data_IF_844895373291
#
_entry.id   IF_844895373291
#
_cell.length_a   1.000
_cell.length_b   1.000
_cell.length_c   1.000
_cell.angle_alpha   90.00
_cell.angle_beta   90.00
_cell.angle_gamma   90.00
#
_symmetry.space_group_name_H-M   'P 1'
#
loop_
_entity.id
_entity.type
_entity.pdbx_description
1 polymer ?
#
# COMPACT_ATOMS: atom_id res chain seq x y z
N UNK A 1 -8.43 -36.26 8.92
CA UNK A 1 -7.80 -35.39 8.05
C UNK A 1 -6.43 -35.65 8.39
N UNK A 2 -5.47 -35.91 7.50
CA UNK A 2 -3.99 -35.46 7.57
C UNK A 2 -4.17 -34.23 6.41
N UNK A 3 -3.53 -33.19 7.53
CA UNK A 3 -2.84 -32.18 6.89
C UNK A 3 -1.18 -31.76 7.05
N UNK A 4 -1.03 -30.62 6.15
CA UNK A 4 0.50 -30.59 6.49
C UNK A 4 0.75 -29.22 6.50
N UNK A 5 1.25 -28.67 7.76
CA UNK A 5 0.80 -27.67 8.72
C UNK A 5 2.78 -26.83 7.68
N UNK A 6 2.31 -25.36 7.81
CA UNK A 6 3.73 -24.82 6.97
C UNK A 6 3.88 -23.86 8.12
N UNK A 7 4.77 -23.28 8.69
CA UNK A 7 5.28 -22.02 9.09
C UNK A 7 5.73 -20.86 8.29
N UNK A 8 5.54 -20.13 7.65
CA UNK A 8 5.92 -18.67 6.99
C UNK A 8 7.49 -18.52 8.28
N UNK A 9 8.30 -18.24 7.50
CA UNK A 9 9.63 -17.26 8.53
C UNK A 9 9.11 -16.00 8.98
N UNK A 10 9.24 -16.25 10.43
CA UNK A 10 9.01 -14.85 11.02
C UNK A 10 9.63 -13.18 10.58
N UNK A 11 9.17 -12.96 10.03
CA UNK A 11 9.48 -11.27 9.90
C UNK A 11 9.34 -10.14 10.91
N UNK A 12 10.11 -9.83 11.64
CA UNK A 12 10.65 -8.28 12.68
C UNK A 12 10.36 -7.04 12.01
N UNK A 13 9.93 -5.99 12.89
CA UNK A 13 9.89 -5.11 11.85
C UNK A 13 11.61 -4.35 12.68
N UNK A 14 12.10 -3.96 11.54
CA UNK A 14 13.40 -3.78 11.91
C UNK A 14 14.76 -2.11 12.78
N UNK A 15 13.31 -1.43 12.67
CA UNK A 15 13.55 0.13 12.88
C UNK A 15 12.54 0.49 13.88
N UNK A 16 11.39 0.24 14.29
CA UNK A 16 10.53 0.47 15.20
C UNK A 16 9.44 -0.51 16.13
N UNK A 17 9.32 -0.41 17.40
CA UNK A 17 8.32 -1.42 17.86
C UNK A 17 6.91 -1.22 17.26
N UNK A 18 6.72 -0.76 15.95
CA UNK A 18 5.30 -0.59 15.40
C UNK A 18 4.87 -1.37 14.92
N UNK A 19 3.86 -1.94 14.65
CA UNK A 19 2.97 -2.83 14.04
C UNK A 19 2.50 -2.61 13.31
N UNK A 20 2.74 -1.71 12.32
CA UNK A 20 1.67 -1.27 11.30
C UNK A 20 2.23 -1.27 10.09
N UNK A 21 3.78 -2.16 9.56
CA UNK A 21 3.69 -2.63 8.79
C UNK A 21 3.78 -4.39 8.71
N UNK A 22 3.95 -4.73 9.50
CA UNK A 22 3.24 -6.44 9.40
C UNK A 22 1.92 -7.00 9.67
N UNK A 23 2.08 -7.88 8.68
CA UNK A 23 1.04 -8.18 8.25
C UNK A 23 1.21 -9.96 7.69
N UNK A 24 -0.14 -10.61 7.80
CA UNK A 24 -0.30 -11.50 6.81
C UNK A 24 -0.82 -11.15 5.74
N UNK A 25 -1.01 -11.65 4.48
CA UNK A 25 -1.36 -11.60 3.69
C UNK A 25 -1.65 -12.52 2.61
N UNK A 26 -2.07 -12.79 1.71
CA UNK A 26 -3.06 -13.59 1.00
C UNK A 26 -3.59 -13.21 -0.52
N UNK A 27 -3.87 -13.93 -1.45
CA UNK A 27 -4.30 -14.02 -2.71
C UNK A 27 -5.04 -15.09 -3.19
N UNK A 28 -6.82 -15.37 -2.84
CA UNK A 28 -6.90 -16.39 -3.47
C UNK A 28 -7.95 -15.84 -5.20
N UNK A 29 -7.49 -16.88 -6.01
CA UNK A 29 -8.04 -16.74 -7.21
C UNK A 29 -9.75 -17.93 -7.40
N UNK A 30 -9.47 -18.34 -6.42
CA UNK A 30 -11.10 -19.59 -6.20
C UNK A 30 -12.21 -18.65 -7.38
N UNK A 31 -12.60 -20.04 -7.55
CA UNK A 31 -14.88 -19.55 -7.61
C UNK A 31 -15.25 -19.12 -6.33
N UNK A 32 -16.37 -17.69 -7.24
CA UNK A 32 -17.36 -17.40 -6.16
C UNK A 32 -18.22 -18.02 -5.48
N UNK A 33 -18.44 -18.08 -4.35
CA UNK A 33 -19.77 -18.86 -3.28
C UNK A 33 -20.86 -18.98 -4.53
N UNK A 34 -21.28 -20.03 -4.83
CA UNK A 34 -22.70 -20.33 -4.96
C UNK A 34 -23.70 -19.49 -4.38
N UNK A 35 -24.39 -18.73 -5.20
CA UNK A 35 -25.73 -17.80 -4.16
C UNK A 35 -26.83 -19.08 -3.42
N UNK A 36 -26.85 -19.00 -1.95
CA UNK A 36 -27.35 -18.96 -1.28
C UNK A 36 -26.72 -20.13 -0.07
N UNK A 37 -25.44 -19.97 0.14
CA UNK A 37 -24.67 -20.93 1.31
C UNK A 37 -24.26 -19.78 2.55
N UNK A 38 -25.11 -19.78 3.38
CA UNK A 38 -25.45 -18.89 4.89
C UNK A 38 -25.09 -19.85 6.04
N UNK A 39 -24.40 -21.12 5.81
CA UNK A 39 -24.53 -21.97 7.29
C UNK A 39 -23.08 -21.58 7.93
N UNK A 40 -22.92 -21.67 9.40
CA UNK A 40 -21.57 -21.23 10.18
C UNK A 40 -20.87 -21.68 9.91
N UNK A 41 -20.74 -22.82 8.79
CA UNK A 41 -19.48 -23.22 8.13
C UNK A 41 -18.77 -22.61 7.10
N UNK A 42 -19.26 -21.67 6.66
CA UNK A 42 -18.66 -21.07 5.57
C UNK A 42 -17.86 -19.39 6.48
N UNK A 43 -18.27 -19.46 7.85
CA UNK A 43 -17.59 -18.14 8.18
C UNK A 43 -15.93 -18.65 8.30
N UNK A 44 -15.35 -17.86 7.83
CA UNK A 44 -14.14 -17.37 7.30
C UNK A 44 -13.46 -17.80 6.08
N UNK A 45 -14.64 -18.38 4.99
CA UNK A 45 -14.11 -19.30 4.42
C UNK A 45 -14.07 -18.08 3.33
N UNK A 46 -13.16 -17.67 2.75
CA UNK A 46 -12.67 -16.52 1.69
C UNK A 46 -12.73 -17.24 -0.13
N UNK A 47 -13.80 -17.00 -1.03
CA UNK A 47 -13.95 -17.40 -1.95
C UNK A 47 -14.24 -16.54 -3.26
N UNK A 48 -13.73 -16.65 -4.55
CA UNK A 48 -13.56 -15.30 -5.88
C UNK A 48 -12.10 -15.01 -5.61
N UNK A 49 -11.77 -14.11 -6.20
CA UNK A 49 -10.61 -13.22 -6.65
C UNK A 49 -10.75 -12.57 -5.13
N UNK A 50 -9.70 -12.47 -4.52
CA UNK A 50 -10.08 -11.38 -2.76
C UNK A 50 -8.31 -11.53 -2.81
N UNK A 51 -7.88 -10.52 -2.59
CA UNK A 51 -6.73 -9.62 -2.15
C UNK A 51 -6.78 -9.58 -0.57
N UNK A 52 -6.45 -9.61 0.46
CA UNK A 52 -6.68 -9.06 2.04
C UNK A 52 -5.00 -9.19 2.76
N UNK A 53 -4.27 -8.13 3.37
CA UNK A 53 -3.54 -7.72 3.98
C UNK A 53 -3.77 -7.59 5.24
N UNK A 54 -4.04 -8.57 6.77
CA UNK A 54 -4.43 -8.44 7.75
C UNK A 54 -3.12 -8.14 8.77
N UNK A 55 -2.71 -6.52 9.09
CA UNK A 55 -2.21 -6.29 9.81
C UNK A 55 -2.28 -6.40 11.33
N UNK A 56 -0.94 -6.31 12.13
CA UNK A 56 -0.57 -6.85 13.50
C UNK A 56 -1.65 -6.13 14.72
N UNK A 57 -2.05 -4.89 14.33
CA UNK A 57 -2.95 -4.40 15.06
C UNK A 57 -4.42 -4.48 14.95
N UNK A 58 -4.74 -5.45 13.75
CA UNK A 58 -5.88 -6.07 12.88
C UNK A 58 -6.38 -7.36 13.89
N UNK A 59 -5.65 -7.78 14.36
CA UNK A 59 -5.45 -9.34 15.49
C UNK A 59 -5.94 -8.88 16.63
N UNK A 60 -6.99 -9.95 16.64
CA UNK A 60 -7.45 -10.60 17.76
C UNK A 60 -6.46 -9.78 19.86
N UNK A 61 -7.32 -10.04 20.68
CA UNK A 61 -6.79 -9.30 22.03
C UNK A 61 -5.15 -10.45 22.30
N UNK A 62 -6.26 -11.36 22.13
CA UNK A 62 -4.86 -12.97 21.93
C UNK A 62 -3.77 -13.06 21.13
N UNK A 63 -3.78 -11.91 20.12
CA UNK A 63 -2.66 -12.03 19.18
C UNK A 63 -2.46 -12.64 18.27
N UNK A 64 -3.92 -13.45 17.81
CA UNK A 64 -4.36 -13.66 16.39
C UNK A 64 -5.08 -13.20 15.79
N UNK A 65 -4.66 -14.03 14.69
CA UNK A 65 -5.59 -13.66 12.94
C UNK A 65 -6.95 -14.82 13.52
N UNK A 66 -8.19 -14.35 13.19
CA UNK A 66 -9.39 -15.37 12.56
C UNK A 66 -8.92 -16.12 11.55
N UNK A 67 -8.54 -17.54 11.37
CA UNK A 67 -8.31 -18.30 10.51
C UNK A 67 -9.14 -18.11 9.40
N UNK A 68 -8.40 -18.28 7.87
CA UNK A 68 -9.20 -17.94 6.46
C UNK A 68 -8.82 -19.28 6.03
N UNK A 69 -10.06 -19.72 5.93
CA UNK A 69 -10.01 -20.80 4.44
C UNK A 69 -10.16 -20.45 3.18
N UNK A 70 -9.01 -20.61 2.53
CA UNK A 70 -9.01 -20.17 0.96
C UNK A 70 -9.25 -21.23 -0.18
N UNK A 71 -10.44 -20.94 -0.94
CA UNK A 71 -10.78 -22.09 -1.75
C UNK A 71 -9.55 -22.46 -2.62
N UNK A 72 -8.85 -21.60 -3.20
CA UNK A 72 -7.57 -21.84 -4.16
C UNK A 72 -6.81 -20.11 -4.35
N UNK A 73 -5.49 -20.41 -3.21
CA UNK A 73 -4.76 -19.10 -3.24
C UNK A 73 -3.59 -19.48 -3.75
N UNK A 74 -3.60 -18.27 -4.74
CA UNK A 74 -2.43 -17.93 -5.80
C UNK A 74 -0.91 -17.85 -4.40
N UNK A 75 -1.05 -17.39 -3.18
CA UNK A 75 0.15 -16.98 -2.50
C UNK A 75 -0.31 -16.65 -1.18
N UNK A 76 0.07 -17.13 0.23
CA UNK A 76 0.40 -16.47 1.15
C UNK A 76 1.34 -15.82 1.60
N UNK A 77 1.77 -15.06 2.16
CA UNK A 77 2.70 -13.89 2.44
C UNK A 77 2.94 -13.38 3.97
N UNK A 78 3.62 -13.09 4.63
CA UNK A 78 4.44 -12.39 6.20
C UNK A 78 4.96 -11.54 5.25
N UNK A 79 4.88 -10.44 5.61
CA UNK A 79 5.91 -9.00 4.99
C UNK A 79 5.59 -8.04 6.30
N UNK A 80 6.88 -7.03 6.07
CA UNK A 80 6.86 -6.10 6.96
C UNK A 80 6.83 -5.32 5.80
N UNK A 81 7.53 -3.83 6.33
CA UNK A 81 7.90 -2.36 5.57
C UNK A 81 8.28 -2.88 4.27
N UNK A 82 10.08 -3.50 4.24
CA UNK A 82 10.53 -3.74 3.06
C UNK A 82 10.71 -5.52 2.27
N UNK A 83 10.39 -6.08 3.43
CA UNK A 83 10.50 -7.44 3.18
C UNK A 83 9.29 -8.17 3.15
N UNK A 84 9.43 -9.64 2.39
CA UNK A 84 8.21 -10.49 2.54
C UNK A 84 9.17 -12.05 2.61
N UNK A 85 8.29 -12.59 3.16
CA UNK A 85 8.05 -14.34 3.06
C UNK A 85 7.03 -14.53 2.25
N UNK A 86 6.93 -14.82 1.12
CA UNK A 86 5.76 -15.82 0.27
C UNK A 86 6.02 -16.69 -0.33
N UNK A 87 4.98 -17.96 0.13
CA UNK A 87 4.87 -19.04 -0.58
C UNK A 87 3.57 -19.39 -1.25
N UNK A 88 4.04 -19.54 -2.58
CA UNK A 88 2.89 -20.15 -3.96
C UNK A 88 2.88 -21.53 -3.74
N UNK A 89 1.54 -21.73 -3.62
CA UNK A 89 1.25 -23.15 -4.19
C UNK A 89 1.64 -23.60 -5.77
N UNK A 90 2.41 -24.69 -6.65
CA UNK A 90 2.66 -25.09 -7.76
C UNK A 90 1.22 -25.84 -8.39
N UNK A 91 0.87 -26.87 -7.34
CA UNK A 91 0.04 -27.44 -7.75
C UNK A 91 -1.48 -27.11 -6.96
N UNK A 92 -2.69 -27.22 -7.75
CA UNK A 92 -4.00 -26.60 -6.45
C UNK A 92 -4.09 -28.16 -5.56
N UNK A 93 -3.65 -27.62 -4.56
CA UNK A 93 -3.65 -28.37 -3.10
C UNK A 93 -5.33 -28.41 -2.62
N UNK A 94 -6.34 -28.08 -3.20
CA UNK A 94 -7.36 -28.06 -2.39
C UNK A 94 -7.79 -26.60 -1.60
N UNK A 95 -8.27 -26.77 -0.03
CA UNK A 95 -8.73 -25.47 0.38
C UNK A 95 -7.58 -25.43 1.18
N UNK A 96 -7.38 -24.44 1.33
CA UNK A 96 -5.59 -23.76 2.25
C UNK A 96 -6.30 -23.32 3.12
N UNK A 97 -5.88 -23.22 4.61
CA UNK A 97 -6.03 -22.70 6.01
C UNK A 97 -4.94 -21.76 6.30
N UNK A 98 -5.33 -20.19 6.75
CA UNK A 98 -4.24 -19.25 6.59
C UNK A 98 -4.60 -18.90 8.05
N UNK A 99 -3.83 -19.17 9.02
CA UNK A 99 -3.78 -18.49 10.44
C UNK A 99 -2.13 -17.19 10.65
N UNK A 100 -2.56 -16.61 11.46
CA UNK A 100 -1.71 -15.74 11.88
C UNK A 100 -1.33 -15.56 13.10
N UNK A 101 0.17 -15.47 13.75
CA UNK A 101 0.04 -15.07 15.37
C UNK A 101 0.99 -14.01 15.39
N UNK A 102 0.66 -13.32 16.34
CA UNK A 102 1.83 -12.00 16.91
C UNK A 102 2.78 -12.76 17.29
N UNK A 103 4.38 -12.16 17.29
CA UNK A 103 5.58 -12.83 18.03
C UNK A 103 6.44 -11.66 18.65
N UNK A 104 7.10 -12.08 19.74
CA UNK A 104 7.21 -10.94 20.48
C UNK A 104 9.00 -11.58 20.52
N UNK A 105 10.10 -10.29 19.81
CA UNK A 105 11.32 -11.01 20.53
C UNK A 105 11.51 -10.13 21.51
N UNK A 106 12.30 -10.91 22.69
CA UNK A 106 12.61 -9.78 24.00
C UNK A 106 14.26 -10.23 23.58
N UNK A 107 15.40 -9.60 22.66
CA UNK A 107 16.85 -9.28 22.68
C UNK A 107 17.33 -8.89 24.83
N UNK A 108 18.09 -9.55 24.87
CA UNK A 108 18.64 -9.44 26.60
C UNK A 108 19.16 -8.28 26.82
N UNK A 109 19.70 -7.07 25.54
CA UNK A 109 20.27 -5.79 26.06
C UNK A 109 19.00 -4.75 25.51
N UNK A 110 18.06 -5.43 25.22
CA UNK A 110 16.70 -4.44 24.76
C UNK A 110 15.61 -4.26 25.35
N UNK A 111 14.72 -3.13 25.68
CA UNK A 111 14.27 -2.84 26.99
C UNK A 111 12.83 -2.91 26.34
N UNK A 112 12.84 -2.94 25.40
CA UNK A 112 11.45 -3.46 24.45
C UNK A 112 11.19 -4.34 23.90
N UNK A 113 10.23 -5.43 23.78
CA UNK A 113 10.49 -6.39 22.72
C UNK A 113 9.52 -5.97 21.45
N UNK A 114 11.01 -6.51 20.10
CA UNK A 114 10.44 -6.17 19.30
C UNK A 114 8.89 -7.03 18.68
N UNK A 115 7.96 -6.48 17.92
CA UNK A 115 6.99 -7.06 17.64
C UNK A 115 7.17 -7.94 16.43
N UNK A 116 6.37 -9.06 15.78
CA UNK A 116 6.94 -9.74 14.77
C UNK A 116 5.48 -10.59 14.36
N UNK A 117 5.79 -10.97 13.35
CA UNK A 117 4.27 -11.64 13.06
C UNK A 117 4.62 -13.02 12.55
N UNK A 118 3.63 -13.87 12.53
CA UNK A 118 4.21 -15.43 11.71
C UNK A 118 3.09 -15.74 11.02
N UNK A 119 2.94 -16.49 10.27
CA UNK A 119 1.69 -17.08 9.10
C UNK A 119 2.45 -18.51 9.18
N UNK A 120 0.84 -19.24 9.63
CA UNK A 120 0.68 -20.74 9.60
C UNK A 120 -0.19 -20.81 8.09
N UNK A 121 0.46 -22.08 7.21
CA UNK A 121 -0.57 -22.65 6.47
C UNK A 121 -0.32 -24.13 6.38
N UNK A 122 -1.88 -24.77 6.31
CA UNK A 122 -2.21 -25.71 6.72
C UNK A 122 -3.24 -26.22 5.46
N UNK A 123 -2.51 -27.43 4.58
CA UNK A 123 -2.78 -27.80 3.39
C UNK A 123 -3.71 -29.49 3.85
N UNK A 124 -5.14 -28.95 3.32
CA UNK A 124 -6.11 -30.39 3.34
C UNK A 124 -5.38 -31.46 2.39
N UNK A 125 -4.90 -32.30 2.50
CA UNK A 125 -4.51 -33.28 1.87
C UNK A 125 -5.75 -34.63 1.48
N UNK A 126 -6.47 -34.20 2.60
CA UNK A 126 -7.82 -35.06 2.17
C UNK A 126 -7.51 -36.84 3.16
N UNK A 127 -7.65 -37.46 2.87
CA UNK A 127 -7.73 -38.85 3.05
C UNK A 127 -6.75 -39.72 2.35
N UNK A 128 -5.49 -39.97 2.69
CA UNK A 128 -5.13 -40.83 1.96
C UNK A 128 -4.90 -42.71 2.11
N UNK A 129 -4.89 -43.13 1.29
CA UNK A 129 -4.92 -44.43 1.50
C UNK A 129 -3.38 -45.11 1.96
N UNK A 130 -3.50 -46.53 2.11
CA UNK A 130 -2.36 -47.06 2.68
C UNK A 130 -1.54 -47.25 1.20
N UNK A 131 0.14 -46.55 1.52
CA UNK A 131 0.80 -46.31 0.22
C UNK A 131 0.80 -45.45 -0.66
N UNK A 132 -0.43 -44.89 -0.48
CA UNK A 132 0.00 -43.55 -1.54
C UNK A 132 0.78 -42.16 -0.86
N UNK A 133 1.42 -41.86 -2.40
CA UNK A 133 1.54 -40.92 -1.51
C UNK A 133 1.30 -39.40 -2.73
N UNK A 134 1.64 -38.45 -1.73
CA UNK A 134 0.78 -37.28 -2.60
C UNK A 134 2.32 -36.12 -2.16
N UNK A 135 2.64 -35.46 -3.49
CA UNK A 135 4.19 -34.59 -3.72
C UNK A 135 3.14 -33.41 -3.66
N UNK A 136 3.54 -32.33 -2.66
CA UNK A 136 3.18 -31.01 -2.64
C UNK A 136 4.53 -30.48 -2.92
N UNK A 137 3.60 -29.45 -3.87
CA UNK A 137 5.25 -28.58 -4.80
C UNK A 137 4.57 -26.88 -4.67
N UNK A 138 5.58 -26.13 -4.00
CA UNK A 138 5.52 -25.15 -3.77
C UNK A 138 6.50 -24.30 -3.68
N UNK A 139 6.77 -22.99 -4.32
CA UNK A 139 7.46 -22.30 -4.63
C UNK A 139 7.75 -20.96 -3.42
N UNK A 140 8.54 -20.65 -3.26
CA UNK A 140 9.20 -19.76 -1.68
C UNK A 140 10.02 -19.03 -1.94
N UNK A 141 9.41 -17.79 -1.92
CA UNK A 141 10.45 -16.32 -2.12
C UNK A 141 10.57 -15.52 -0.62
N UNK A 142 11.69 -15.34 -0.31
CA UNK A 142 12.05 -14.58 0.60
C UNK A 142 13.20 -13.44 0.55
N UNK A 143 13.16 -12.18 0.44
CA UNK A 143 13.50 -11.12 -0.10
C UNK A 143 12.89 -9.59 0.23
N UNK A 144 13.39 -9.03 -0.27
CA UNK A 144 13.09 -7.47 -0.98
C UNK A 144 11.99 -7.60 -1.37
N UNK A 145 10.57 -6.62 -0.93
CA UNK A 145 9.72 -6.15 -1.56
C UNK A 145 10.14 -5.11 -3.04
N UNK A 146 11.04 -6.03 -4.08
CA UNK A 146 11.19 -5.29 -5.18
C UNK A 146 10.25 -5.55 -6.43
N UNK A 147 9.51 -4.69 -6.55
CA UNK A 147 8.05 -4.38 -7.76
C UNK A 147 8.38 -4.88 -9.28
N UNK A 148 10.13 -5.08 -9.55
CA UNK A 148 10.63 -5.57 -10.85
C UNK A 148 10.24 -6.73 -10.67
N UNK A 149 10.66 -7.28 -9.62
CA UNK A 149 11.49 -9.04 -9.78
C UNK A 149 9.68 -9.75 -8.92
N UNK A 150 9.11 -8.92 -8.06
CA UNK A 150 8.24 -9.44 -7.91
C UNK A 150 6.89 -9.39 -9.41
N UNK A 151 6.84 -9.05 -10.02
CA UNK A 151 6.35 -8.71 -11.43
C UNK A 151 6.99 -10.14 -12.19
N UNK A 152 8.00 -10.43 -12.40
CA UNK A 152 8.58 -11.11 -12.98
C UNK A 152 8.65 -12.46 -12.61
N UNK A 153 8.17 -12.98 -11.33
CA UNK A 153 7.85 -14.15 -10.81
C UNK A 153 6.37 -14.45 -10.74
N UNK A 154 5.28 -13.57 -11.62
CA UNK A 154 4.46 -13.45 -11.84
C UNK A 154 3.24 -13.92 -10.89
N UNK A 155 2.13 -15.07 -11.25
CA UNK A 155 0.74 -14.91 -10.42
C UNK A 155 0.55 -13.72 -9.51
N UNK A 156 0.42 -12.43 -9.78
CA UNK A 156 0.05 -11.17 -9.06
C UNK A 156 0.84 -11.32 -7.82
N UNK A 157 2.61 -11.55 -7.38
CA UNK A 157 3.10 -11.27 -6.44
C UNK A 157 3.48 -9.79 -6.27
N UNK A 158 3.37 -9.26 -7.08
CA UNK A 158 3.35 -7.50 -7.28
C UNK A 158 2.20 -7.08 -6.51
N UNK A 159 1.39 -7.30 -5.85
CA UNK A 159 -0.19 -7.20 -5.30
C UNK A 159 0.59 -6.65 -3.69
N UNK A 160 1.74 -7.96 -3.36
CA UNK A 160 2.38 -7.42 -2.23
C UNK A 160 3.11 -6.10 -1.73
N UNK A 161 3.14 -5.95 -2.64
CA UNK A 161 3.90 -3.93 -2.57
C UNK A 161 2.87 -3.07 -1.91
N UNK A 162 1.60 -3.54 -1.81
CA UNK A 162 0.35 -2.40 -1.52
C UNK A 162 0.48 -1.24 -1.43
N UNK A 163 0.18 -0.65 -2.79
CA UNK A 163 0.38 0.26 -3.59
C UNK A 163 -0.43 1.18 -3.09
N UNK A 164 -1.64 0.44 -2.94
CA UNK A 164 -3.01 0.78 -2.67
C UNK A 164 -4.25 1.06 -3.35
N UNK A 165 -5.05 2.06 -3.27
CA UNK A 165 -6.19 2.62 -4.66
C UNK A 165 -5.59 3.39 -5.68
N UNK A 166 -4.30 3.37 -5.32
CA UNK A 166 -3.98 4.67 -6.42
C UNK A 166 -2.33 3.58 -7.27
N UNK A 167 -2.62 2.47 -7.12
CA UNK A 167 -1.70 1.18 -7.79
C UNK A 167 -1.43 1.44 -9.36
N UNK A 168 -2.04 2.51 -10.05
CA UNK A 168 -2.08 2.28 -11.40
C UNK A 168 -0.97 3.71 -11.30
N UNK A 169 -1.11 4.55 -10.89
CA UNK A 169 -0.19 5.79 -10.78
C UNK A 169 1.22 4.83 -10.28
N UNK A 170 1.08 4.47 -8.94
CA UNK A 170 2.39 3.80 -8.02
C UNK A 170 3.03 3.06 -9.27
N UNK A 171 2.60 2.16 -9.39
CA UNK A 171 3.26 1.03 -10.44
C UNK A 171 4.17 1.92 -11.77
N UNK A 172 3.68 2.95 -12.54
CA UNK A 172 4.57 3.25 -13.43
C UNK A 172 5.88 3.97 -12.88
N UNK A 173 5.45 4.87 -11.55
CA UNK A 173 6.41 5.81 -10.98
C UNK A 173 7.64 4.80 -10.57
N UNK A 174 7.19 3.66 -10.04
CA UNK A 174 8.35 2.58 -9.33
C UNK A 174 9.00 2.07 -10.63
N UNK A 175 8.40 1.98 -11.58
CA UNK A 175 9.33 1.57 -12.66
C UNK A 175 10.45 2.49 -13.27
N UNK A 176 9.67 3.88 -13.20
CA UNK A 176 10.27 5.01 -13.89
C UNK A 176 11.50 5.22 -12.65
N UNK A 177 11.64 5.03 -11.16
CA UNK A 177 12.39 5.48 -9.85
C UNK A 177 13.35 4.06 -10.65
N UNK A 178 12.91 2.96 -10.78
CA UNK A 178 14.43 1.97 -11.05
C UNK A 178 14.95 2.34 -12.38
N UNK A 179 14.54 2.86 -13.39
CA UNK A 179 14.67 2.88 -14.69
C UNK A 179 15.81 4.53 -14.27
N UNK A 180 15.74 5.68 -13.63
CA UNK A 180 16.28 6.63 -13.01
C UNK A 180 17.73 6.67 -12.65
N UNK A 181 17.40 5.74 -11.11
CA UNK A 181 18.11 4.87 -10.08
C UNK A 181 19.69 4.47 -10.77
N UNK A 182 18.83 3.23 -11.86
CA UNK A 182 20.01 2.13 -12.27
C UNK A 182 20.58 3.24 -13.69
N UNK A 183 20.70 4.45 -14.37
CA UNK A 183 21.02 5.25 -15.12
C UNK A 183 21.99 6.27 -14.22
N UNK A 184 21.10 6.83 -13.39
CA UNK A 184 22.55 7.96 -12.77
C UNK A 184 22.85 6.91 -11.32
N UNK A 185 23.35 5.99 -10.92
CA UNK A 185 23.60 5.13 -10.02
C UNK A 185 23.18 5.87 -8.40
N UNK A 186 22.11 5.95 -8.55
CA UNK A 186 21.70 6.54 -6.82
C UNK A 186 19.93 6.74 -7.46
N UNK A 187 19.46 6.03 -5.82
CA UNK A 187 18.35 6.64 -5.89
C UNK A 187 17.95 7.92 -4.80
N UNK A 188 18.59 8.57 -4.82
CA UNK A 188 18.34 10.27 -4.04
C UNK A 188 18.13 10.62 -5.63
N UNK A 189 19.24 10.43 -6.47
CA UNK A 189 19.09 11.12 -8.27
C UNK A 189 17.70 10.76 -8.88
N UNK A 190 17.71 9.55 -8.81
CA UNK A 190 16.30 8.96 -9.51
C UNK A 190 15.01 10.06 -8.79
N UNK A 191 14.52 9.82 -7.76
CA UNK A 191 13.72 10.63 -6.74
C UNK A 191 13.54 12.26 -7.03
N UNK A 192 14.63 12.47 -7.35
CA UNK A 192 14.77 14.36 -8.01
C UNK A 192 14.40 14.43 -9.32
N UNK A 193 15.27 13.47 -10.25
CA UNK A 193 14.41 13.21 -11.72
C UNK A 193 12.96 13.30 -11.57
N UNK A 194 12.90 12.04 -11.20
CA UNK A 194 11.18 11.42 -11.46
C UNK A 194 10.18 12.78 -10.56
N UNK A 195 10.66 13.55 -9.65
CA UNK A 195 9.58 14.64 -8.98
C UNK A 195 10.29 15.50 -9.97
N UNK A 196 10.84 15.90 -10.81
CA UNK A 196 11.08 17.10 -12.06
C UNK A 196 10.04 16.50 -13.00
N UNK A 197 10.25 15.51 -13.69
CA UNK A 197 9.30 14.79 -14.54
C UNK A 197 8.05 14.92 -14.49
N UNK A 198 7.58 14.41 -13.12
CA UNK A 198 6.05 14.70 -12.81
C UNK A 198 5.54 16.01 -13.04
N UNK A 199 6.76 16.98 -12.45
CA UNK A 199 6.06 18.13 -12.48
C UNK A 199 6.45 19.12 -13.52
N UNK A 200 6.88 18.52 -14.25
CA UNK A 200 6.83 18.98 -15.93
C UNK A 200 5.82 18.50 -16.77
N UNK A 201 5.27 17.37 -16.38
CA UNK A 201 3.98 16.61 -17.24
C UNK A 201 2.67 17.84 -16.48
N UNK A 202 2.81 17.47 -15.46
CA UNK A 202 1.84 18.96 -14.70
C UNK A 202 2.03 20.30 -14.65
N UNK A 203 2.69 20.32 -15.38
CA UNK A 203 3.13 21.90 -15.71
C UNK A 203 1.81 22.71 -16.75
N UNK A 204 1.60 22.20 -17.32
CA UNK A 204 0.48 22.98 -18.53
C UNK A 204 -0.61 23.21 -17.69
N UNK A 205 -0.90 22.36 -16.58
CA UNK A 205 -2.30 22.49 -15.85
C UNK A 205 -2.21 23.18 -14.98
N UNK A 206 -0.71 22.72 -14.06
CA UNK A 206 -0.97 24.17 -13.00
C UNK A 206 -0.95 25.30 -13.65
N UNK A 207 -0.36 25.63 -14.78
CA UNK A 207 -0.24 27.19 -14.70
C UNK A 207 -1.52 27.60 -15.35
N UNK A 208 -2.17 26.72 -15.79
CA UNK A 208 -3.84 27.31 -16.23
C UNK A 208 -4.59 27.73 -14.78
N UNK A 209 -4.18 26.61 -14.27
CA UNK A 209 -5.05 26.71 -12.98
C UNK A 209 -4.45 28.25 -12.42
N UNK A 210 -2.70 28.62 -12.04
CA UNK A 210 -2.44 30.19 -11.87
C UNK A 210 -3.20 30.95 -12.05
N UNK A 211 -3.29 31.07 -13.35
CA UNK A 211 -3.53 32.15 -14.49
C UNK A 211 -5.46 32.29 -14.03
N UNK A 212 -5.92 31.33 -13.49
CA UNK A 212 -7.38 31.46 -12.41
C UNK A 212 -7.11 31.99 -11.29
N UNK A 213 -6.24 31.41 -10.56
CA UNK A 213 -6.47 32.15 -9.74
C UNK A 213 -6.05 33.41 -8.76
N UNK A 214 -5.09 33.70 -10.09
CA UNK A 214 -4.43 35.05 -9.87
C UNK A 214 -5.57 36.04 -10.54
N UNK A 215 -6.82 35.80 -11.49
CA UNK A 215 -8.20 36.74 -11.60
C UNK A 215 -9.12 36.48 -10.79
N UNK A 216 -8.93 35.67 -9.97
CA UNK A 216 -9.83 35.51 -8.99
C UNK A 216 -9.30 36.68 -7.47
N UNK A 217 -7.83 36.37 -7.29
CA UNK A 217 -7.25 37.52 -6.09
C UNK A 217 -7.76 38.74 -6.59
N UNK A 218 -7.66 39.45 -8.25
CA UNK A 218 -8.13 40.94 -8.51
C UNK A 218 -9.23 40.80 -8.57
N UNK A 219 -9.98 40.10 -8.26
CA UNK A 219 -11.09 40.50 -7.91
C UNK A 219 -11.82 40.15 -6.46
N UNK A 220 -11.03 39.82 -5.27
CA UNK A 220 -11.24 40.36 -3.99
C UNK A 220 -12.08 41.24 -3.25
N UNK A 221 -11.53 41.92 -3.74
CA UNK A 221 -12.10 43.71 -3.47
C UNK A 221 -13.29 43.87 -3.35
N UNK A 222 -14.00 43.34 -4.72
CA UNK A 222 -15.52 43.96 -5.34
C UNK A 222 -16.10 42.29 -4.33
N UNK A 223 -15.54 41.53 -4.87
CA UNK A 223 -16.19 40.35 -4.09
C UNK A 223 -16.75 40.81 -2.56
N UNK A 224 -15.66 41.32 -1.55
CA UNK A 224 -15.51 41.93 -0.28
C UNK A 224 -16.99 43.17 -0.19
N UNK A 225 -17.30 43.84 -1.09
CA UNK A 225 -18.09 44.89 -1.15
C UNK A 225 -19.62 43.79 -1.88
N UNK A 226 -19.42 43.28 -2.58
CA UNK A 226 -20.61 42.24 -2.78
C UNK A 226 -21.39 41.88 -1.42
N UNK A 227 -20.23 40.86 -0.37
CA UNK A 227 -20.66 40.39 0.77
C UNK A 227 -20.87 41.13 1.87
N UNK A 228 -20.48 42.73 2.36
CA UNK A 228 -21.08 43.72 3.13
C UNK A 228 -22.47 43.95 2.64
N UNK A 229 -22.88 43.92 1.32
CA UNK A 229 -23.96 44.54 0.79
C UNK A 229 -24.58 44.04 1.10
N UNK A 230 -25.07 42.04 0.88
CA UNK A 230 -25.63 41.52 1.47
C UNK A 230 -26.03 40.35 2.54
N UNK A 231 -25.43 40.81 3.72
CA UNK A 231 -24.48 40.57 4.50
C UNK A 231 -26.01 39.83 5.38
N UNK A 232 -27.37 40.46 5.13
CA UNK A 232 -28.52 39.85 5.80
C UNK A 232 -29.26 38.76 5.02
N UNK A 233 -28.95 38.65 3.86
CA UNK A 233 -29.53 37.39 2.82
C UNK A 233 -28.92 36.80 2.26
N UNK A 234 -28.18 35.52 2.77
CA UNK A 234 -27.42 34.43 2.32
C UNK A 234 -27.53 33.79 1.12
N UNK A 235 -29.13 33.76 0.63
CA UNK A 235 -29.80 33.12 -0.38
C UNK A 235 -29.27 34.44 -1.81
N UNK A 236 -29.37 35.66 -1.69
CA UNK A 236 -29.24 36.81 -2.62
C UNK A 236 -27.71 37.08 -3.06
N UNK A 237 -26.99 36.69 -1.39
CA UNK A 237 -25.59 36.95 -2.31
C UNK A 237 -25.05 35.70 -2.40
N UNK A 238 -25.67 34.61 -2.29
CA UNK A 238 -24.84 33.13 -3.72
C UNK A 238 -25.14 33.56 -4.77
N UNK A 239 -26.70 33.89 -4.92
CA UNK A 239 -27.36 34.18 -6.25
C UNK A 239 -26.77 35.43 -7.35
N UNK A 240 -26.12 36.47 -6.19
CA UNK A 240 -25.25 37.51 -7.20
C UNK A 240 -23.76 37.49 -6.79
N UNK A 241 -22.87 36.16 -6.13
CA UNK A 241 -21.73 35.98 -6.31
C UNK A 241 -21.95 35.09 -7.38
N UNK A 242 -22.93 34.04 -7.70
CA UNK A 242 -22.75 33.30 -8.99
C UNK A 242 -23.14 34.18 -10.42
N UNK A 243 -24.00 34.88 -10.46
CA UNK A 243 -23.84 36.08 -11.62
C UNK A 243 -22.86 36.77 -11.97
N UNK A 244 -21.89 37.16 -10.90
CA UNK A 244 -20.91 37.73 -10.40
C UNK A 244 -19.47 37.14 -11.14
N UNK A 245 -19.29 36.05 -11.15
CA UNK A 245 -18.27 34.93 -11.38
C UNK A 245 -18.35 34.90 -12.98
N UNK A 246 -20.01 34.29 -13.57
CA UNK A 246 -20.58 34.28 -14.86
C UNK A 246 -19.98 35.49 -15.78
N UNK A 247 -19.88 37.22 -14.93
CA UNK A 247 -20.28 37.87 -15.84
C UNK A 247 -18.19 38.71 -16.05
N UNK A 248 -17.61 37.99 -14.73
CA UNK A 248 -16.13 38.11 -15.18
C UNK A 248 -15.69 37.00 -15.39
N UNK A 249 -16.27 35.96 -16.52
CA UNK A 249 -15.95 34.62 -16.57
C UNK A 249 -14.86 34.06 -16.00
N UNK A 250 -15.05 33.62 -14.68
CA UNK A 250 -14.05 33.03 -13.66
C UNK A 250 -14.77 32.20 -13.00
N UNK A 251 -14.36 30.77 -13.28
CA UNK A 251 -14.84 29.42 -12.64
C UNK A 251 -14.15 30.27 -10.94
N UNK A 252 -14.83 29.37 -10.30
CA UNK A 252 -14.59 29.36 -8.27
C UNK A 252 -13.83 28.13 -8.65
N UNK A 253 -13.85 27.58 -8.73
CA UNK A 253 -13.66 25.94 -8.49
C UNK A 253 -11.89 25.65 -9.51
N UNK A 254 -11.99 26.43 -10.44
CA UNK A 254 -10.34 26.75 -11.64
C UNK A 254 -9.14 26.56 -10.27
N UNK A 255 -9.36 27.62 -9.20
CA UNK A 255 -8.37 27.31 -8.03
C UNK A 255 -8.16 26.39 -7.32
N UNK A 256 -8.92 25.00 -7.34
CA UNK A 256 -8.98 24.28 -6.30
C UNK A 256 -8.47 22.60 -7.28
N UNK A 257 -8.71 22.77 -8.77
CA UNK A 257 -8.79 21.78 -9.85
C UNK A 257 -6.98 21.18 -9.89
N UNK A 258 -5.72 21.65 -9.88
CA UNK A 258 -4.48 21.19 -9.31
C UNK A 258 -4.50 20.71 -8.01
N UNK A 259 -5.28 20.78 -6.77
CA UNK A 259 -5.07 20.40 -5.65
C UNK A 259 -5.81 18.95 -5.69
N UNK A 260 -6.87 18.46 -6.33
CA UNK A 260 -7.90 17.44 -6.67
C UNK A 260 -6.93 16.29 -7.85
N UNK A 261 -5.94 16.47 -8.50
CA UNK A 261 -5.33 16.17 -9.79
C UNK A 261 -4.04 15.48 -8.85
N UNK A 262 -3.87 16.53 -8.25
CA UNK A 262 -2.14 16.48 -7.00
C UNK A 262 -2.41 14.98 -6.21
N UNK A 263 -3.64 15.12 -5.27
CA UNK A 263 -3.94 13.87 -4.38
C UNK A 263 -3.49 13.16 -5.09
N UNK A 264 -3.59 12.30 -5.88
CA UNK A 264 -3.81 11.08 -6.46
C UNK A 264 -2.54 11.11 -6.62
N UNK A 265 -1.98 11.69 -7.26
CA UNK A 265 -0.17 11.64 -7.73
C UNK A 265 0.77 11.92 -6.72
N UNK A 266 0.33 12.57 -5.55
CA UNK A 266 0.72 12.60 -4.15
C UNK A 266 0.91 11.29 -3.27
N UNK A 267 -0.15 10.50 -3.44
CA UNK A 267 -0.66 9.63 -2.47
C UNK A 267 0.11 7.89 -3.06
N UNK A 268 0.10 8.54 -4.72
CA UNK A 268 0.96 7.08 -5.42
C UNK A 268 2.16 6.84 -5.45
N UNK A 269 3.17 8.41 -5.21
CA UNK A 269 4.36 8.29 -5.16
C UNK A 269 4.32 8.00 -3.70
N UNK A 270 3.43 8.38 -2.68
CA UNK A 270 3.91 8.46 -1.12
C UNK A 270 4.07 6.90 -1.08
N UNK A 271 2.99 5.88 -1.48
CA UNK A 271 2.88 4.63 -1.18
C UNK A 271 3.73 3.76 -1.96
N UNK A 272 4.33 4.17 -3.07
CA UNK A 272 5.32 3.29 -3.87
C UNK A 272 6.65 4.08 -3.15
N UNK A 273 7.00 5.28 -2.55
CA UNK A 273 8.55 5.36 -1.91
C UNK A 273 8.30 4.73 -0.43
N UNK A 274 6.98 4.65 0.28
CA UNK A 274 6.70 4.07 1.24
C UNK A 274 7.34 2.47 1.19
N UNK A 275 6.98 1.96 0.21
CA UNK A 275 7.24 0.11 -0.12
C UNK A 275 8.61 0.18 -0.74
N UNK A 276 9.47 0.84 -1.03
CA UNK A 276 10.50 0.84 -2.06
C UNK A 276 11.80 0.17 -0.65
N UNK A 277 11.56 -1.11 -0.80
CA UNK A 277 12.34 -1.86 -0.32
C UNK A 277 13.64 -1.32 -0.53
N UNK A 278 14.41 -0.68 -2.09
CA UNK A 278 15.04 -0.23 -2.81
C UNK A 278 15.77 0.67 -2.21
N UNK A 279 15.42 1.87 -1.32
CA UNK A 279 15.40 3.04 -0.57
C UNK A 279 16.48 2.70 0.70
N UNK A 280 16.45 1.38 1.15
CA UNK A 280 16.68 0.67 2.66
C UNK A 280 18.07 0.78 2.16
N UNK A 281 18.95 1.41 3.39
CA UNK A 281 20.28 1.45 3.28
C UNK A 281 20.98 2.87 2.02
N UNK A 282 19.94 3.62 1.53
CA UNK A 282 20.39 4.24 0.47
C UNK A 282 20.90 5.53 1.16
N UNK A 283 22.03 5.80 1.19
CA UNK A 283 22.48 7.20 2.00
C UNK A 283 22.65 8.68 0.75
N UNK A 284 21.67 9.33 0.68
CA UNK A 284 21.99 10.53 -0.21
C UNK A 284 22.13 11.87 0.35
N UNK A 285 23.31 12.65 -0.27
CA UNK A 285 23.57 14.09 0.54
C UNK A 285 23.73 13.94 2.44
N UNK A 286 23.13 14.42 3.39
CA UNK A 286 22.84 14.55 4.45
C UNK A 286 22.08 13.44 4.79
N UNK A 287 20.87 12.96 4.62
CA UNK A 287 20.68 11.40 4.84
C UNK A 287 21.30 10.84 4.56
N UNK A 288 21.23 9.65 6.01
CA UNK A 288 22.11 8.57 5.48
C UNK A 288 21.33 6.98 5.29
N UNK A 289 20.00 7.03 5.90
CA UNK A 289 19.09 6.47 4.85
C UNK A 289 17.85 7.04 4.81
N UNK A 290 17.63 6.40 3.20
CA UNK A 290 16.39 7.49 2.60
C UNK A 290 14.90 6.63 2.87
N UNK A 291 15.11 5.60 3.66
CA UNK A 291 13.94 4.77 4.11
C UNK A 291 13.74 5.29 5.72
N UNK A 292 14.90 6.08 6.63
CA UNK A 292 14.50 6.43 7.86
C UNK A 292 14.07 7.92 8.07
N UNK A 293 13.78 8.16 8.91
CA UNK A 293 13.82 9.25 9.52
C UNK A 293 14.75 10.22 9.97
N UNK A 294 15.34 10.84 9.32
CA UNK A 294 16.69 12.04 9.55
C UNK A 294 16.74 12.33 10.85
N UNK A 295 17.30 12.03 11.69
CA UNK A 295 17.76 12.50 12.86
C UNK A 295 18.62 13.73 13.04
N UNK A 296 18.16 14.57 12.66
CA UNK A 296 19.25 16.00 12.43
C UNK A 296 19.45 16.09 13.71
N UNK A 297 18.45 16.18 14.69
CA UNK A 297 18.68 16.81 16.63
C UNK A 297 20.01 16.14 16.50
N UNK A 298 20.74 15.29 16.52
CA UNK A 298 21.87 14.47 16.88
C UNK A 298 23.06 15.33 16.42
N UNK A 299 23.13 15.96 14.92
CA UNK A 299 24.29 16.54 14.52
C UNK A 299 24.59 17.80 14.77
N UNK A 300 23.21 18.68 15.90
CA UNK A 300 23.27 19.89 16.24
C UNK A 300 23.37 19.87 17.65
N UNK A 301 23.03 18.83 18.53
CA UNK A 301 22.68 18.84 20.10
C UNK A 301 23.87 18.79 20.49
#
# INVERSE_FOLDING_TARGET
HTGSAFQIPRLYNPFDNSSTYLNVGYYNSGPPLAEGCSCAKCSGRIDGETEEFIQLNEMGTDGKMEPRLLSEAKWVCVNNQFFVNLIRPINSLGEILVEGESAKKKDSNQTEAQSGVVGNITFSLGVLAPGEIRNLEFEVYSGPKDYKLLSELGSDQNKVMQFGVFWWISEPLSYLLDLFSGILGSYGLGIIVLTILVKLILWPLTAKATRSQKKMQALQEPMAALREKHKGSPQKLNQEMMKFYKEHKVNPFAGCWPIMIQIPIFLGMFWMLRSAAELYGQGFLWAQDLSEQDQITEIFG
#
